data_IF_582362675306
#
_entry.id   IF_582362675306
#
_cell.length_a   1.000
_cell.length_b   1.000
_cell.length_c   1.000
_cell.angle_alpha   90.00
_cell.angle_beta   90.00
_cell.angle_gamma   90.00
#
_symmetry.space_group_name_H-M   'P 1'
#
loop_
_entity.id
_entity.type
_entity.pdbx_description
1 polymer ?
#
# COMPACT_ATOMS: atom_id res chain seq x y z
N UNK A 1 48.23 9.37 13.22
CA UNK A 1 47.19 8.47 11.86
C UNK A 1 45.77 8.65 13.17
N UNK A 2 45.21 9.73 13.14
CA UNK A 2 43.64 9.87 13.68
C UNK A 2 42.88 11.43 12.57
N UNK A 3 43.20 11.63 11.54
CA UNK A 3 42.94 12.94 10.19
C UNK A 3 42.37 12.42 9.35
N UNK A 4 42.29 10.95 9.30
CA UNK A 4 41.79 10.41 7.83
C UNK A 4 40.51 9.31 8.12
N UNK A 5 40.01 9.07 8.96
CA UNK A 5 38.74 8.20 9.19
C UNK A 5 37.25 9.35 9.44
N UNK A 6 37.64 10.66 9.80
CA UNK A 6 36.79 11.83 9.96
C UNK A 6 35.54 11.69 8.56
N UNK A 7 36.77 11.79 7.36
CA UNK A 7 36.19 12.21 5.75
C UNK A 7 34.76 10.74 5.39
N UNK A 8 36.20 10.09 5.90
CA UNK A 8 35.64 8.51 5.37
C UNK A 8 34.27 8.30 5.49
N UNK A 9 33.53 8.16 6.98
CA UNK A 9 32.56 8.41 8.41
C UNK A 9 31.35 9.45 7.44
N UNK A 10 31.62 10.70 7.00
CA UNK A 10 31.16 11.53 6.43
C UNK A 10 30.29 11.16 5.06
N UNK A 11 31.30 10.72 3.97
CA UNK A 11 31.41 10.50 2.82
C UNK A 11 30.39 9.19 2.72
N UNK A 12 30.77 8.04 3.69
CA UNK A 12 29.73 7.43 3.61
C UNK A 12 28.52 7.71 4.07
N UNK A 13 28.17 8.57 5.26
CA UNK A 13 27.49 8.66 5.34
C UNK A 13 26.28 10.15 4.25
N UNK A 14 27.16 10.68 3.73
CA UNK A 14 26.22 11.37 2.65
C UNK A 14 26.23 10.56 1.25
N UNK A 15 26.61 9.75 1.18
CA UNK A 15 26.60 8.51 -0.09
C UNK A 15 25.18 7.67 0.17
N UNK A 16 25.16 7.39 1.42
CA UNK A 16 23.79 6.48 1.76
C UNK A 16 22.64 7.70 2.28
N UNK A 17 22.94 8.45 2.73
CA UNK A 17 21.33 9.61 2.43
C UNK A 17 21.25 9.70 1.35
N UNK A 18 21.72 9.33 -0.19
CA UNK A 18 21.53 9.99 -1.44
C UNK A 18 20.93 8.77 -1.61
N UNK A 19 21.20 7.03 -1.35
CA UNK A 19 21.11 6.08 -1.74
C UNK A 19 19.45 5.70 -1.37
N UNK A 20 19.22 6.13 -0.30
CA UNK A 20 17.64 5.84 0.50
C UNK A 20 16.54 6.49 -0.38
N UNK A 21 16.29 7.54 -1.14
CA UNK A 21 15.53 8.39 -1.72
C UNK A 21 15.83 7.68 -3.31
N UNK A 22 16.93 7.25 -3.67
CA UNK A 22 16.79 6.57 -4.81
C UNK A 22 16.31 5.05 -4.98
N UNK A 23 16.99 4.47 -4.04
CA UNK A 23 16.30 3.09 -3.24
C UNK A 23 14.32 3.01 -3.86
N UNK A 24 13.88 4.10 -3.03
CA UNK A 24 12.24 4.17 -2.59
C UNK A 24 11.37 4.82 -3.83
N UNK A 25 12.46 5.45 -4.32
CA UNK A 25 11.93 5.55 -5.65
C UNK A 25 12.15 4.82 -7.01
N UNK A 26 12.78 4.24 -6.74
CA UNK A 26 13.10 2.80 -7.93
C UNK A 26 12.24 2.14 -7.69
N UNK A 27 11.77 1.43 -6.30
CA UNK A 27 10.84 0.37 -5.87
C UNK A 27 9.40 0.50 -6.19
N UNK A 28 9.42 2.13 -6.22
CA UNK A 28 8.01 2.55 -6.17
C UNK A 28 7.48 2.78 -7.77
N UNK A 29 8.42 3.60 -8.33
CA UNK A 29 8.15 3.06 -10.22
C UNK A 29 8.74 1.79 -10.18
N UNK A 30 8.86 0.71 -10.07
CA UNK A 30 8.94 -0.77 -10.31
C UNK A 30 7.10 -1.33 -9.74
N UNK A 31 7.03 -0.90 -8.78
CA UNK A 31 5.79 -1.29 -8.45
C UNK A 31 4.74 -1.22 -9.06
N UNK A 32 4.77 0.77 -9.17
CA UNK A 32 3.84 1.16 -10.36
C UNK A 32 3.65 0.62 -11.45
N UNK A 33 4.37 0.42 -12.58
CA UNK A 33 4.62 -0.39 -13.46
C UNK A 33 4.03 -1.64 -12.96
N UNK A 34 4.32 -2.25 -12.11
CA UNK A 34 3.73 -3.26 -12.26
C UNK A 34 2.25 -3.66 -11.92
N UNK A 35 1.73 -2.88 -11.29
CA UNK A 35 0.33 -2.16 -10.92
C UNK A 35 -0.53 -2.20 -12.34
N UNK A 36 0.02 -1.02 -13.31
CA UNK A 36 -0.67 -0.85 -14.47
C UNK A 36 -0.96 -1.93 -15.02
N UNK A 37 0.11 -2.72 -15.30
CA UNK A 37 0.12 -3.76 -16.27
C UNK A 37 -0.65 -4.94 -15.28
N UNK A 38 -0.84 -5.37 -14.06
CA UNK A 38 -1.49 -6.23 -13.69
C UNK A 38 -3.18 -5.67 -13.62
N UNK A 39 -3.60 -4.40 -13.72
CA UNK A 39 -4.82 -4.11 -13.67
C UNK A 39 -5.09 -3.86 -15.15
N UNK A 40 -4.33 -3.60 -16.14
CA UNK A 40 -4.84 -3.82 -17.56
C UNK A 40 -4.65 -4.97 -17.91
N UNK A 41 -4.43 -6.07 -17.36
CA UNK A 41 -4.28 -7.42 -17.97
C UNK A 41 -5.35 -8.20 -17.43
N UNK A 42 -5.81 -7.49 -15.72
CA UNK A 42 -7.29 -7.76 -15.50
C UNK A 42 -8.38 -7.36 -16.41
N UNK A 43 -8.03 -5.73 -16.77
CA UNK A 43 -9.41 -5.60 -16.91
C UNK A 43 -9.69 -6.11 -18.26
N UNK A 44 -8.82 -6.33 -19.23
CA UNK A 44 -8.62 -6.99 -20.87
C UNK A 44 -9.25 -8.59 -20.19
N UNK A 45 -8.92 -9.26 -19.02
CA UNK A 45 -9.40 -10.56 -19.18
C UNK A 45 -10.99 -10.66 -18.28
N UNK A 46 -11.37 -9.83 -17.63
CA UNK A 46 -12.65 -9.57 -17.35
C UNK A 46 -13.75 -8.34 -18.08
N UNK A 47 -13.28 -7.79 -19.36
CA UNK A 47 -14.24 -7.59 -20.66
C UNK A 47 -14.38 -8.38 -21.43
N UNK A 48 -13.19 -9.52 -21.77
CA UNK A 48 -13.21 -10.37 -22.63
C UNK A 48 -14.36 -11.63 -22.20
N UNK A 49 -14.54 -11.61 -20.65
CA UNK A 49 -14.71 -13.23 -20.32
C UNK A 49 -16.76 -12.74 -20.59
N UNK A 50 -17.23 -13.65 -21.16
CA UNK A 50 -18.89 -13.59 -20.90
C UNK A 50 -19.78 -14.70 -20.21
N UNK A 51 -19.08 -15.56 -20.17
CA UNK A 51 -19.12 -16.46 -18.89
C UNK A 51 -18.18 -16.66 -17.74
N UNK A 52 -19.07 -15.75 -16.57
CA UNK A 52 -17.69 -15.63 -15.98
C UNK A 52 -17.51 -16.89 -14.57
N UNK A 53 -17.55 -17.96 -15.04
CA UNK A 53 -17.14 -18.97 -14.37
C UNK A 53 -16.11 -20.42 -15.29
N UNK A 54 -17.00 -19.99 -17.10
CA UNK A 54 -16.21 -21.55 -17.39
C UNK A 54 -15.81 -20.25 -18.44
N UNK A 55 -15.80 -18.98 -18.98
CA UNK A 55 -14.58 -18.72 -20.07
C UNK A 55 -13.22 -18.51 -19.51
N UNK A 56 -12.30 -18.64 -20.52
CA UNK A 56 -10.90 -18.79 -20.26
C UNK A 56 -10.64 -17.79 -20.97
N UNK A 57 -9.31 -17.29 -20.58
CA UNK A 57 -8.50 -16.61 -21.45
C UNK A 57 -7.18 -16.66 -21.04
N UNK A 58 -6.65 -16.51 -21.81
CA UNK A 58 -4.70 -17.34 -22.51
C UNK A 58 -4.08 -16.19 -21.15
N UNK A 59 -4.47 -14.47 -21.30
CA UNK A 59 -3.66 -13.54 -20.11
C UNK A 59 -3.59 -14.29 -18.87
N UNK A 60 -5.02 -14.34 -18.24
CA UNK A 60 -4.98 -14.89 -17.03
C UNK A 60 -4.23 -15.77 -16.56
N UNK A 61 -3.76 -17.03 -16.85
CA UNK A 61 -2.89 -17.55 -16.42
C UNK A 61 -1.31 -17.57 -16.90
N UNK A 62 -1.17 -16.32 -18.20
CA UNK A 62 0.15 -16.18 -18.38
C UNK A 62 0.41 -14.82 -17.49
N UNK A 63 0.15 -13.82 -16.98
CA UNK A 63 -0.31 -12.72 -16.46
C UNK A 63 0.44 -13.51 -14.72
N UNK A 64 -0.52 -14.40 -14.71
CA UNK A 64 -0.13 -14.82 -13.02
C UNK A 64 1.21 -15.54 -13.02
N UNK A 65 1.30 -16.22 -13.74
CA UNK A 65 2.80 -16.98 -14.04
C UNK A 65 4.24 -15.83 -13.95
N UNK A 66 3.62 -14.76 -14.76
CA UNK A 66 4.43 -13.22 -14.56
C UNK A 66 4.49 -12.77 -13.71
N UNK A 67 3.63 -12.40 -12.87
CA UNK A 67 3.58 -12.26 -11.40
C UNK A 67 4.07 -12.63 -10.03
N UNK A 68 3.82 -13.66 -10.33
CA UNK A 68 5.04 -13.89 -8.98
C UNK A 68 6.38 -14.37 -8.74
N UNK A 69 7.49 -13.98 -10.07
CA UNK A 69 8.80 -13.66 -9.73
C UNK A 69 8.87 -11.88 -9.46
N UNK A 70 7.61 -11.34 -9.77
CA UNK A 70 7.54 -10.05 -8.81
C UNK A 70 7.45 -9.54 -7.51
N UNK A 71 6.30 -10.78 -7.25
CA UNK A 71 5.94 -10.56 -5.50
C UNK A 71 6.89 -10.95 -4.96
N UNK A 72 7.81 -11.73 -5.09
CA UNK A 72 9.44 -12.44 -4.67
C UNK A 72 10.34 -11.14 -4.46
N UNK A 73 10.02 -10.27 -5.41
CA UNK A 73 11.22 -9.25 -5.79
C UNK A 73 10.68 -8.28 -4.95
N UNK A 74 9.30 -8.37 -4.58
CA UNK A 74 8.56 -7.01 -3.97
C UNK A 74 8.75 -7.06 -2.16
N UNK A 75 8.80 -8.05 -1.89
CA UNK A 75 9.58 -8.54 -0.57
C UNK A 75 10.60 -8.29 -0.23
N UNK A 76 11.80 -8.30 -1.12
CA UNK A 76 13.09 -8.31 -1.03
C UNK A 76 13.59 -7.04 -1.47
N UNK A 77 12.67 -5.99 -2.33
CA UNK A 77 12.94 -4.69 -2.14
C UNK A 77 12.49 -3.94 -1.44
N UNK A 78 11.23 -4.23 -0.86
CA UNK A 78 10.23 -3.46 1.11
C UNK A 78 11.80 -3.62 1.86
N UNK A 79 12.03 -4.99 2.30
CA UNK A 79 13.15 -5.52 2.87
C UNK A 79 14.54 -4.43 2.67
N UNK A 80 14.98 -4.20 1.62
CA UNK A 80 16.13 -3.07 1.09
C UNK A 80 15.39 -1.86 1.70
N UNK A 81 14.58 -1.51 1.22
CA UNK A 81 13.93 -0.09 1.91
C UNK A 81 14.21 0.23 3.41
N UNK A 82 13.61 -0.94 4.27
CA UNK A 82 13.69 -0.98 5.64
C UNK A 82 15.31 -0.48 6.05
N UNK A 83 16.00 -1.77 5.40
CA UNK A 83 17.20 -1.66 5.67
C UNK A 83 18.54 -0.34 5.50
N UNK A 84 17.80 -0.32 4.44
CA UNK A 84 18.83 1.21 4.23
C UNK A 84 17.84 2.79 4.96
N UNK A 85 16.91 2.51 5.26
CA UNK A 85 16.40 3.20 6.15
C UNK A 85 16.84 3.08 7.93
N UNK A 86 17.31 1.99 7.83
CA UNK A 86 17.87 2.03 9.82
C UNK A 86 19.02 1.88 9.62
N UNK A 87 20.03 1.29 8.63
CA UNK A 87 21.57 1.69 8.22
C UNK A 87 21.82 3.13 8.56
N UNK A 88 20.91 4.18 7.90
CA UNK A 88 20.70 5.70 8.21
C UNK A 88 20.89 6.27 9.91
N UNK A 89 20.32 5.50 10.62
CA UNK A 89 20.07 5.58 11.82
C UNK A 89 21.00 4.73 12.80
N UNK A 90 22.41 4.53 12.33
CA UNK A 90 23.27 3.74 12.51
C UNK A 90 23.05 2.55 13.53
N UNK A 91 21.86 1.74 12.68
CA UNK A 91 22.05 0.65 13.57
C UNK A 91 22.43 -0.74 12.85
N UNK A 92 22.84 -1.77 13.85
CA UNK A 92 23.88 -2.71 12.93
C UNK A 92 22.92 -3.44 12.52
N UNK A 93 23.13 -4.12 11.39
CA UNK A 93 22.31 -4.85 10.29
C UNK A 93 22.33 -6.38 10.69
N UNK A 94 21.85 -7.68 10.50
CA UNK A 94 22.18 -8.43 10.61
C UNK A 94 20.38 -9.14 10.90
N UNK A 95 20.58 -10.56 12.04
CA UNK A 95 18.78 -10.91 12.57
C UNK A 95 18.04 -10.11 13.17
N UNK A 96 18.81 -9.34 14.22
CA UNK A 96 17.78 -8.19 14.80
C UNK A 96 16.88 -7.49 14.06
N UNK A 97 18.02 -6.99 12.97
CA UNK A 97 17.28 -6.10 12.27
C UNK A 97 16.24 -7.08 11.18
N UNK A 98 16.41 -7.80 10.65
CA UNK A 98 15.36 -8.54 10.04
C UNK A 98 13.81 -9.39 10.69
N UNK A 99 14.33 -9.57 11.74
CA UNK A 99 13.35 -9.85 13.08
C UNK A 99 12.37 -8.16 13.51
N UNK A 100 12.85 -7.34 13.40
CA UNK A 100 12.38 -6.57 13.18
C UNK A 100 11.45 -5.76 12.24
N UNK A 101 11.93 -5.98 11.23
CA UNK A 101 11.34 -5.71 9.69
C UNK A 101 10.22 -6.45 9.70
N UNK A 102 10.49 -7.85 10.08
CA UNK A 102 8.99 -8.58 10.19
C UNK A 102 8.07 -8.31 11.13
N UNK A 103 8.19 -8.20 11.86
CA UNK A 103 7.48 -7.50 13.32
C UNK A 103 6.64 -6.10 12.56
N UNK A 104 7.53 -5.19 12.15
CA UNK A 104 6.68 -3.61 12.24
C UNK A 104 6.03 -3.81 10.37
N UNK A 105 6.70 -4.93 9.50
CA UNK A 105 5.96 -4.56 8.33
C UNK A 105 4.71 -6.10 8.55
N UNK A 106 4.85 -6.84 9.37
CA UNK A 106 4.47 -8.06 9.52
C UNK A 106 3.21 -8.38 8.30
N UNK A 107 2.08 -7.37 8.41
CA UNK A 107 0.87 -7.10 7.42
C UNK A 107 1.12 -7.38 5.91
N UNK A 108 1.86 -6.31 5.60
CA UNK A 108 2.42 -6.41 4.07
C UNK A 108 3.36 -7.13 3.70
N UNK A 109 4.06 -8.03 4.63
CA UNK A 109 4.71 -9.33 4.48
C UNK A 109 3.60 -10.44 4.29
N UNK A 110 3.15 -10.75 5.03
CA UNK A 110 2.41 -11.68 5.15
C UNK A 110 1.43 -11.73 3.74
N UNK A 111 0.85 -9.94 3.36
CA UNK A 111 0.01 -10.46 2.37
C UNK A 111 0.53 -10.57 0.87
N UNK A 112 1.98 -10.63 1.02
CA UNK A 112 2.90 -11.27 -0.38
C UNK A 112 2.99 -12.53 -0.04
N UNK A 113 3.85 -13.04 1.40
CA UNK A 113 3.47 -14.40 1.19
C UNK A 113 2.65 -15.18 0.76
N UNK A 114 1.39 -14.90 1.53
CA UNK A 114 -0.04 -14.98 0.93
C UNK A 114 -0.47 -15.34 -0.21
N UNK A 115 -0.25 -14.21 -0.92
CA UNK A 115 -0.49 -13.78 -2.43
C UNK A 115 0.51 -14.98 -3.62
N UNK A 116 1.85 -15.46 -3.07
CA UNK A 116 2.70 -16.10 -3.13
C UNK A 116 2.02 -17.32 -3.12
N UNK A 117 2.20 -18.18 -1.55
CA UNK A 117 2.16 -19.29 -1.46
C UNK A 117 0.67 -20.06 -1.60
N UNK A 118 -0.21 -19.07 -1.45
CA UNK A 118 -1.83 -19.47 -1.89
C UNK A 118 -2.85 -18.79 -2.85
N UNK A 119 -2.59 -18.19 -2.70
CA UNK A 119 -3.50 -17.17 -4.18
C UNK A 119 -2.92 -17.63 -5.75
N UNK A 120 -1.88 -18.03 -6.00
CA UNK A 120 -1.08 -17.93 -6.81
C UNK A 120 -1.75 -19.91 -7.51
N UNK A 121 -1.46 -20.87 -6.11
CA UNK A 121 -1.39 -21.94 -6.31
C UNK A 121 -3.18 -22.21 -6.73
N UNK A 122 -3.99 -21.63 -6.14
CA UNK A 122 -5.56 -21.51 -5.97
C UNK A 122 -5.77 -21.27 -7.28
N UNK A 123 -4.87 -19.83 -8.14
CA UNK A 123 -5.06 -19.38 -9.29
C UNK A 123 -4.93 -20.11 -10.58
N UNK A 124 -3.68 -21.15 -10.53
CA UNK A 124 -3.39 -21.19 -11.63
C UNK A 124 -3.12 -23.00 -11.74
N UNK A 125 -3.34 -23.75 -10.58
CA UNK A 125 -3.11 -24.77 -10.29
C UNK A 125 -4.45 -25.79 -9.67
N UNK A 126 -5.06 -24.94 -8.90
CA UNK A 126 -6.56 -26.00 -8.76
C UNK A 126 -7.72 -25.42 -9.13
N UNK A 127 -7.48 -24.32 -9.60
CA UNK A 127 -8.74 -23.64 -10.35
C UNK A 127 -9.40 -24.74 -11.63
N UNK A 128 -8.99 -24.99 -12.24
CA UNK A 128 -9.44 -26.10 -13.24
C UNK A 128 -9.21 -25.46 -14.46
N UNK A 129 -8.95 -24.05 -14.35
CA UNK A 129 -9.11 -23.02 -15.69
C UNK A 129 -10.56 -22.34 -16.01
N UNK A 130 -11.40 -22.13 -14.08
CA UNK A 130 -12.25 -21.70 -14.28
C UNK A 130 -12.46 -20.16 -13.71
N UNK A 131 -13.75 -19.16 -14.03
CA UNK A 131 -13.31 -18.20 -13.08
C UNK A 131 -12.10 -16.99 -13.58
N UNK A 132 -12.12 -17.13 -14.85
CA UNK A 132 -10.88 -15.87 -15.42
C UNK A 132 -11.35 -14.77 -15.46
N UNK A 133 -13.05 -14.56 -15.64
CA UNK A 133 -13.71 -13.36 -14.85
C UNK A 133 -12.84 -12.80 -13.22
N UNK A 134 -13.21 -13.42 -12.44
CA UNK A 134 -12.96 -12.93 -11.14
C UNK A 134 -11.57 -12.88 -10.94
N UNK A 135 -10.43 -13.90 -11.53
CA UNK A 135 -9.08 -13.41 -11.29
C UNK A 135 -8.63 -12.19 -11.94
N UNK A 136 -9.20 -11.90 -12.94
CA UNK A 136 -8.84 -10.75 -13.93
C UNK A 136 -9.42 -9.52 -12.95
N UNK A 137 -10.86 -9.13 -12.62
CA UNK A 137 -11.57 -8.48 -11.24
C UNK A 137 -9.96 -8.36 -9.80
N UNK A 138 -9.58 -9.44 -9.67
CA UNK A 138 -8.58 -9.41 -8.36
C UNK A 138 -7.87 -8.79 -8.93
N UNK A 139 -7.07 -8.70 -10.33
CA UNK A 139 -5.94 -7.97 -10.95
C UNK A 139 -6.01 -6.63 -10.73
N UNK A 140 -7.43 -5.90 -11.52
CA UNK A 140 -7.78 -4.69 -10.88
C UNK A 140 -7.65 -4.16 -9.84
N UNK A 141 -7.31 -4.95 -8.51
CA UNK A 141 -7.17 -4.09 -7.10
C UNK A 141 -5.69 -3.38 -7.47
N UNK A 142 -4.93 -3.69 -8.20
CA UNK A 142 -3.47 -3.23 -8.45
C UNK A 142 -3.85 -1.46 -8.54
N UNK A 143 -4.58 -0.93 -9.31
CA UNK A 143 -4.57 -0.14 -9.33
C UNK A 143 -4.71 1.08 -8.94
N UNK A 144 -4.84 0.97 -7.53
CA UNK A 144 -4.30 2.15 -6.50
C UNK A 144 -3.25 1.86 -5.97
N UNK A 145 -2.37 1.28 -6.47
CA UNK A 145 -0.86 1.02 -5.55
C UNK A 145 0.35 1.99 -6.57
N UNK A 146 0.09 2.49 -7.92
CA UNK A 146 0.76 3.68 -8.26
C UNK A 146 0.31 5.50 -7.37
N UNK A 147 -0.52 5.32 -7.12
CA UNK A 147 -0.96 6.22 -6.41
C UNK A 147 -0.61 6.28 -4.49
N UNK A 148 -0.29 4.98 -3.95
CA UNK A 148 0.33 4.70 -2.83
C UNK A 148 1.55 5.16 -2.89
N UNK A 149 2.08 4.28 -4.21
CA UNK A 149 3.74 4.76 -4.32
C UNK A 149 4.21 6.62 -4.58
N UNK A 150 3.18 7.30 -5.20
CA UNK A 150 3.50 8.67 -5.51
C UNK A 150 3.10 9.60 -3.85
N UNK A 151 2.28 8.94 -3.05
CA UNK A 151 1.96 9.20 -1.91
C UNK A 151 3.20 9.21 -1.07
N UNK A 152 3.63 8.34 -1.19
CA UNK A 152 4.89 7.88 -0.42
C UNK A 152 6.10 8.53 -1.07
N UNK A 153 6.30 9.41 -1.60
CA UNK A 153 7.20 9.48 -2.90
C UNK A 153 7.35 11.07 -2.20
N UNK A 154 5.85 11.80 -2.53
CA UNK A 154 6.05 12.90 -2.07
C UNK A 154 6.25 13.65 -0.12
N UNK A 155 5.43 12.58 0.49
CA UNK A 155 6.13 12.69 1.25
C UNK A 155 7.47 12.80 1.99
N UNK A 156 8.26 12.17 1.42
CA UNK A 156 9.78 11.49 1.39
C UNK A 156 10.59 13.54 0.56
N UNK A 157 9.71 13.93 0.17
CA UNK A 157 10.21 15.16 -0.51
C UNK A 157 9.55 16.22 -0.06
N UNK A 158 8.98 15.93 1.27
CA UNK A 158 8.16 17.23 1.96
C UNK A 158 7.17 18.02 1.38
N UNK A 159 6.59 17.43 0.42
CA UNK A 159 6.01 18.04 -0.46
C UNK A 159 3.94 17.89 0.02
N UNK A 160 4.05 17.74 0.90
CA UNK A 160 2.60 17.24 1.37
C UNK A 160 1.17 18.34 1.25
N UNK A 161 2.06 19.69 1.36
CA UNK A 161 1.09 20.68 1.50
C UNK A 161 0.98 20.90 -0.10
N UNK A 162 1.40 20.37 -1.25
CA UNK A 162 0.72 20.54 -2.70
C UNK A 162 0.34 20.10 -2.77
N UNK A 163 -0.97 20.82 -3.99
CA UNK A 163 -2.16 20.44 -4.58
C UNK A 163 -2.14 19.53 -4.75
N UNK A 164 -0.82 18.69 -5.57
CA UNK A 164 -0.37 17.12 -6.25
C UNK A 164 -1.13 16.49 -4.98
N UNK A 165 -0.12 16.36 -3.77
CA UNK A 165 -0.49 15.40 -2.59
C UNK A 165 -1.78 15.48 -2.18
N UNK A 166 -2.63 16.17 -2.42
CA UNK A 166 -3.97 16.49 -2.39
C UNK A 166 -4.66 15.71 -2.90
N UNK A 167 -4.93 16.34 -4.59
CA UNK A 167 -5.67 15.51 -5.52
C UNK A 167 -4.68 14.06 -5.57
N UNK A 168 -3.67 13.35 -5.79
CA UNK A 168 -3.10 12.13 -4.94
C UNK A 168 -3.89 11.50 -3.97
N UNK A 169 -3.42 12.37 -3.33
CA UNK A 169 -4.50 11.55 -2.25
C UNK A 169 -5.75 11.15 -1.92
N UNK A 170 -7.06 12.03 -2.65
CA UNK A 170 -8.17 11.73 -3.38
C UNK A 170 -8.14 10.90 -4.15
N UNK A 171 -7.79 10.91 -5.57
CA UNK A 171 -7.36 9.91 -6.39
C UNK A 171 -7.09 8.21 -5.80
N UNK A 172 -6.62 8.79 -5.17
CA UNK A 172 -5.48 7.09 -3.86
C UNK A 172 -6.94 6.62 -3.06
N UNK A 173 -7.67 7.27 -2.58
CA UNK A 173 -9.38 6.92 -1.60
C UNK A 173 -9.96 6.52 -2.58
N UNK A 174 -10.54 7.58 -3.77
CA UNK A 174 -10.99 6.70 -4.57
C UNK A 174 -11.05 4.96 -5.30
N UNK A 175 -9.90 5.15 -5.84
CA UNK A 175 -9.25 3.95 -6.66
C UNK A 175 -9.34 2.71 -5.46
N UNK A 176 -8.78 2.98 -4.33
CA UNK A 176 -8.72 1.85 -3.48
C UNK A 176 -10.21 1.72 -2.92
N UNK A 177 -11.32 2.26 -2.62
CA UNK A 177 -12.57 2.34 -2.64
C UNK A 177 -12.56 1.47 -3.79
N UNK A 178 -12.67 1.51 -5.06
CA UNK A 178 -13.73 1.56 -6.24
C UNK A 178 -12.90 -0.29 -6.56
N UNK A 179 -11.89 0.13 -6.54
CA UNK A 179 -11.19 -1.20 -7.03
C UNK A 179 -10.72 -2.49 -6.22
N UNK A 180 -11.05 -1.89 -4.74
CA UNK A 180 -10.29 -3.04 -4.08
C UNK A 180 -11.97 -3.42 -3.32
N UNK A 181 -12.70 -2.09 -2.43
CA UNK A 181 -13.37 -2.84 -1.32
C UNK A 181 -14.94 -2.89 -2.51
N UNK A 182 -15.41 -2.21 -3.45
CA UNK A 182 -16.21 -2.45 -4.27
C UNK A 182 -16.05 -3.47 -5.27
N UNK A 183 -15.28 -3.98 -5.32
CA UNK A 183 -14.91 -5.55 -6.39
C UNK A 183 -15.53 -6.01 -5.70
N UNK A 184 -15.72 -6.61 -4.52
CA UNK A 184 -15.95 -8.11 -3.77
C UNK A 184 -17.67 -7.87 -4.50
N UNK A 185 -18.26 -6.84 -3.89
CA UNK A 185 -19.61 -6.70 -3.91
C UNK A 185 -20.25 -6.91 -5.75
N UNK A 186 -19.65 -6.34 -6.27
CA UNK A 186 -19.63 -6.24 -7.71
C UNK A 186 -18.99 -7.92 -8.35
N UNK A 187 -18.37 -8.62 -7.71
CA UNK A 187 -18.28 -9.81 -8.29
C UNK A 187 -19.56 -10.83 -8.05
N UNK A 188 -19.73 -10.53 -6.58
CA UNK A 188 -21.05 -11.71 -6.23
C UNK A 188 -22.22 -11.04 -6.91
N UNK A 189 -22.64 -9.60 -7.26
CA UNK A 189 -23.58 -9.13 -8.11
C UNK A 189 -23.74 -9.64 -9.41
N UNK A 190 -22.00 -10.06 -10.32
CA UNK A 190 -22.00 -10.77 -11.58
C UNK A 190 -22.18 -11.86 -11.63
N UNK A 191 -22.15 -12.50 -10.30
CA UNK A 191 -22.35 -14.35 -10.36
C UNK A 191 -23.72 -14.61 -10.09
N UNK A 192 -24.46 -13.30 -9.20
CA UNK A 192 -25.75 -13.35 -8.85
C UNK A 192 -26.68 -13.16 -10.25
N UNK A 193 -26.30 -12.60 -10.73
CA UNK A 193 -27.10 -12.06 -12.49
C UNK A 193 -26.92 -13.41 -13.44
N UNK A 194 -25.87 -14.14 -13.43
CA UNK A 194 -25.50 -15.48 -13.81
C UNK A 194 -26.26 -16.85 -13.89
N UNK A 195 -26.41 -16.36 -12.38
CA UNK A 195 -27.14 -17.45 -11.16
C UNK A 195 -28.26 -17.09 -11.12
N UNK A 196 -29.17 -15.83 -11.73
CA UNK A 196 -30.27 -15.19 -11.56
C UNK A 196 -30.96 -15.04 -9.94
N UNK A 197 -30.06 -14.83 -9.10
CA UNK A 197 -30.34 -14.12 -7.40
C UNK A 197 -29.53 -13.22 -7.18
N UNK A 198 -30.83 -12.25 -6.53
CA UNK A 198 -30.21 -10.81 -6.27
C UNK A 198 -29.23 -10.71 -5.43
N UNK A 199 -28.32 -10.00 -5.01
CA UNK A 199 -26.77 -9.46 -4.80
C UNK A 199 -26.63 -10.01 -3.07
N UNK A 200 -27.87 -10.12 -2.00
CA UNK A 200 -28.28 -11.12 -0.93
C UNK A 200 -28.09 -11.74 -0.57
N UNK A 201 -28.82 -12.65 -1.61
CA UNK A 201 -29.01 -13.96 -1.84
C UNK A 201 -27.66 -14.48 -1.87
N UNK A 202 -26.35 -14.19 -2.44
CA UNK A 202 -25.67 -14.64 -3.23
C UNK A 202 -24.70 -15.78 -1.93
N UNK A 203 -24.42 -14.93 -1.35
CA UNK A 203 -23.51 -15.43 0.06
C UNK A 203 -23.73 -16.90 0.67
N UNK A 204 -25.31 -16.52 0.47
CA UNK A 204 -25.82 -18.04 1.01
C UNK A 204 -26.06 -19.02 0.22
N UNK A 205 -26.05 -19.26 -1.27
CA UNK A 205 -25.76 -19.87 -2.38
C UNK A 205 -24.65 -19.86 -2.74
N UNK A 206 -23.90 -19.18 -2.27
CA UNK A 206 -22.11 -19.64 -3.12
C UNK A 206 -21.50 -20.88 -1.49
N UNK A 207 -20.96 -21.78 -2.25
CA UNK A 207 -20.20 -22.78 -1.17
C UNK A 207 -19.14 -22.28 -0.56
N UNK A 208 -19.55 -22.50 1.10
CA UNK A 208 -18.60 -21.70 2.21
C UNK A 208 -17.11 -21.28 1.93
N UNK A 209 -16.56 -22.00 1.10
CA UNK A 209 -15.26 -21.78 1.26
C UNK A 209 -14.69 -21.00 -0.17
N UNK A 210 -15.66 -20.56 -0.99
CA UNK A 210 -15.69 -18.98 -2.01
C UNK A 210 -15.92 -17.86 -0.69
N UNK A 211 -17.03 -17.75 -0.04
CA UNK A 211 -17.46 -16.97 1.00
C UNK A 211 -15.47 -17.06 1.99
N UNK A 212 -15.48 -17.80 2.65
CA UNK A 212 -13.76 -17.84 2.99
C UNK A 212 -13.07 -17.45 2.38
N UNK A 213 -12.81 -17.40 1.31
CA UNK A 213 -11.76 -17.11 0.48
C UNK A 213 -11.79 -15.59 0.52
N UNK A 214 -13.18 -15.12 -0.01
CA UNK A 214 -13.31 -13.53 -0.36
C UNK A 214 -12.92 -12.98 0.84
N UNK A 215 -13.65 -13.21 2.11
CA UNK A 215 -13.47 -12.64 3.34
C UNK A 215 -11.72 -12.49 4.18
N UNK A 216 -11.49 -13.54 3.59
CA UNK A 216 -9.56 -13.95 3.66
C UNK A 216 -8.85 -12.51 2.81
N UNK A 217 -9.71 -12.36 1.77
CA UNK A 217 -9.03 -11.51 0.65
C UNK A 217 -9.68 -9.82 0.83
N UNK A 218 -10.30 -9.91 1.50
CA UNK A 218 -10.86 -8.74 1.90
C UNK A 218 -10.19 -8.13 3.18
N UNK A 219 -10.33 -8.63 4.32
CA UNK A 219 -9.89 -8.64 5.28
C UNK A 219 -8.73 -7.46 5.65
N UNK A 220 -7.76 -8.26 4.71
CA UNK A 220 -6.60 -6.50 4.63
C UNK A 220 -6.96 -5.19 3.97
N UNK A 221 -8.00 -5.30 3.15
CA UNK A 221 -8.19 -4.64 1.90
C UNK A 221 -9.35 -2.91 3.13
N UNK A 222 -10.12 -3.82 3.87
CA UNK A 222 -11.07 -3.12 4.68
C UNK A 222 -10.01 -2.33 5.98
N UNK A 223 -9.23 -3.26 6.53
CA UNK A 223 -8.55 -2.74 7.62
C UNK A 223 -7.62 -1.40 6.65
N UNK A 224 -6.21 -1.47 5.52
CA UNK A 224 -5.58 -0.49 5.43
C UNK A 224 -6.74 0.63 4.66
N UNK A 225 -7.77 0.83 4.16
CA UNK A 225 -8.91 1.47 3.91
C UNK A 225 -9.07 2.38 4.77
N UNK A 226 -9.23 1.67 6.43
CA UNK A 226 -9.40 2.47 7.58
C UNK A 226 -8.71 2.94 7.98
N UNK A 227 -7.36 2.26 7.78
CA UNK A 227 -6.18 2.93 8.33
C UNK A 227 -6.23 4.70 7.53
N UNK A 228 -6.14 4.26 5.96
CA UNK A 228 -6.39 5.73 5.17
C UNK A 228 -7.02 6.53 5.28
N UNK A 229 -8.36 6.38 5.86
CA UNK A 229 -9.49 7.08 6.21
C UNK A 229 -9.09 8.06 7.37
N UNK A 230 -8.56 7.06 8.10
CA UNK A 230 -8.15 7.58 10.00
C UNK A 230 -6.85 8.74 9.15
N UNK A 231 -6.17 8.56 8.60
CA UNK A 231 -4.72 9.21 8.16
C UNK A 231 -5.41 10.48 7.76
N UNK A 232 -6.46 10.19 6.46
CA UNK A 232 -6.88 11.57 5.94
C UNK A 232 -8.04 12.47 6.66
N UNK A 233 -8.75 11.74 7.60
CA UNK A 233 -9.22 12.58 8.79
C UNK A 233 -8.75 13.58 9.61
N UNK A 234 -7.38 12.87 9.94
CA UNK A 234 -6.53 13.30 11.38
C UNK A 234 -5.76 14.63 10.28
N UNK A 235 -5.54 14.87 8.70
CA UNK A 235 -5.00 15.86 8.24
C UNK A 235 -5.93 16.92 7.84
N UNK A 236 -7.11 16.53 7.89
CA UNK A 236 -8.22 17.42 7.67
C UNK A 236 -8.58 18.24 9.23
N UNK A 237 -8.95 17.38 10.07
CA UNK A 237 -8.75 18.05 10.93
C UNK A 237 -7.37 18.91 11.59
N UNK A 238 -6.50 19.07 11.32
CA UNK A 238 -5.37 19.62 11.63
C UNK A 238 -5.08 20.78 10.79
N UNK A 239 -5.53 20.54 9.80
CA UNK A 239 -5.59 21.61 8.78
C UNK A 239 -6.93 22.46 9.00
N UNK A 240 -8.12 22.30 9.77
CA UNK A 240 -9.02 22.85 10.00
C UNK A 240 -8.87 24.16 11.35
N UNK A 241 -7.68 23.21 12.26
CA UNK A 241 -7.39 23.65 13.53
C UNK A 241 -6.59 24.92 12.98
N UNK A 242 -5.36 24.57 12.00
CA UNK A 242 -4.36 25.76 11.52
C UNK A 242 -5.61 27.22 10.73
N UNK A 243 -6.67 26.71 10.18
CA UNK A 243 -7.33 28.23 9.45
C UNK A 243 -8.00 28.67 10.67
N UNK A 244 -8.29 28.23 12.11
CA UNK A 244 -9.15 28.87 12.80
C UNK A 244 -8.07 30.17 13.45
N UNK A 245 -8.99 31.57 13.41
CA UNK A 245 -8.07 32.71 13.60
C UNK A 245 -8.22 32.80 15.20
N UNK A 246 -6.65 33.09 15.39
CA UNK A 246 -6.36 33.26 16.86
C UNK A 246 -7.16 34.88 17.10
N UNK A 247 -8.17 33.99 17.61
CA UNK A 247 -8.82 35.31 18.24
C UNK A 247 -8.08 35.75 19.51
N UNK A 248 -7.63 36.79 19.52
CA UNK A 248 -6.87 38.10 20.04
C UNK A 248 -6.56 38.02 21.48
N UNK A 249 -6.11 37.45 21.84
CA UNK A 249 -5.70 37.60 23.54
C UNK A 249 -4.82 38.63 23.26
N UNK A 250 -4.68 39.83 24.14
CA UNK A 250 -3.63 40.74 23.89
C UNK A 250 -3.03 40.08 24.73
N UNK A 251 -1.29 40.03 24.65
CA UNK A 251 -0.14 40.00 24.95
C UNK A 251 -0.33 41.03 26.30
N UNK A 252 -0.35 40.53 27.68
CA UNK A 252 -0.24 41.32 28.53
C UNK A 252 0.76 41.18 29.41
N UNK A 253 1.28 42.82 28.84
CA UNK A 253 3.02 43.06 28.99
C UNK A 253 2.80 43.10 30.56
N UNK A 254 3.43 42.19 31.29
CA UNK A 254 3.52 41.89 32.62
C UNK A 254 5.10 43.08 32.84
N UNK A 255 4.63 44.20 33.63
CA UNK A 255 5.72 44.82 34.21
C UNK A 255 6.81 44.59 34.96
N UNK A 256 8.39 45.05 34.35
CA UNK A 256 9.37 44.33 35.00
C UNK A 256 9.55 45.06 36.21
N UNK A 257 10.20 44.07 37.51
CA UNK A 257 10.46 44.67 38.75
C UNK A 257 11.30 43.71 38.96
N UNK A 258 12.77 44.44 38.73
CA UNK A 258 13.61 44.34 39.78
C UNK A 258 14.31 42.75 40.48
N UNK A 259 15.52 43.00 40.40
CA UNK A 259 16.33 42.25 41.09
C UNK A 259 15.98 41.68 42.88
N UNK A 260 16.61 40.49 43.61
CA UNK A 260 16.76 39.98 44.78
C UNK A 260 17.63 38.74 44.68
N UNK A 261 19.14 39.18 44.88
CA UNK A 261 20.09 37.99 45.08
C UNK A 261 19.53 37.31 46.92
N UNK A 262 19.50 35.71 46.94
CA UNK A 262 20.45 35.23 47.39
C UNK A 262 20.99 34.11 47.12
N UNK A 263 22.25 33.27 47.70
CA UNK A 263 22.65 32.21 47.70
C UNK A 263 21.55 30.71 48.44
N UNK A 264 21.18 30.20 47.88
CA UNK A 264 21.76 28.42 48.38
C UNK A 264 21.71 27.31 47.82
#
# INVERSE_FOLDING_TARGET
MKSLRLPLCSLLYAVRRLQWPSQKIKNGLVSSIQAVLASTAGYIVASSCKDVIEDRHWLAATYTRFAVPYFIYDIYAMYLCYWHKHKLKGHPGGWQLTRAYLYKEFLMVLHHVFMVAVCFPVSVLWREGKGDFFLGCMLMAELSTPFVCLGKVLIQYKKQDTLLHRVNGVIMLVTFFCCRLLLFPYMYWVYGQRVGLPLYKVPFNLSPEYNIGAAILMAPQVYWFYLICRRAYSLFQQSRMSQRPRNGHPVTDSPSAKDQDCSQ
#
